data_IF_961353456821
#
_entry.id   IF_961353456821
#
_cell.length_a   1.000
_cell.length_b   1.000
_cell.length_c   1.000
_cell.angle_alpha   90.00
_cell.angle_beta   90.00
_cell.angle_gamma   90.00
#
_symmetry.space_group_name_H-M   'P 1'
#
loop_
_entity.id
_entity.type
_entity.pdbx_description
1 polymer ?
#
# COMPACT_ATOMS: atom_id res chain seq x y z
N UNK A 1 -5.04 11.82 22.38
CA UNK A 1 -3.73 13.11 21.60
C UNK A 1 -5.07 13.48 20.03
N UNK A 2 -5.08 14.61 20.22
CA UNK A 2 -5.90 15.46 19.74
C UNK A 2 -4.56 15.27 18.24
N UNK A 3 -5.63 14.32 17.01
CA UNK A 3 -4.94 14.71 15.56
C UNK A 3 -4.66 16.44 15.26
N UNK A 4 -3.55 16.47 14.71
CA UNK A 4 -2.66 17.58 13.92
C UNK A 4 -3.94 17.14 12.56
N UNK A 5 -5.16 18.45 12.57
CA UNK A 5 -5.31 18.80 10.87
C UNK A 5 -3.76 19.29 10.09
N UNK A 6 -3.60 18.33 9.49
CA UNK A 6 -2.19 18.91 9.01
C UNK A 6 -3.20 19.72 7.43
N UNK A 7 -2.90 21.18 7.33
CA UNK A 7 -3.48 21.98 6.33
C UNK A 7 -3.00 21.49 5.04
N UNK A 8 -4.35 21.14 4.15
CA UNK A 8 -3.99 20.71 2.68
C UNK A 8 -4.01 19.00 2.67
N UNK A 9 -3.78 17.88 3.89
CA UNK A 9 -3.97 16.97 3.46
C UNK A 9 -5.33 16.16 4.60
N UNK A 10 -5.70 15.67 3.58
CA UNK A 10 -7.74 14.93 3.93
C UNK A 10 -6.90 14.41 5.40
N UNK A 11 -8.28 14.20 6.36
CA UNK A 11 -7.70 13.94 7.27
C UNK A 11 -8.28 12.20 7.52
N UNK A 12 -7.19 11.46 8.01
CA UNK A 12 -7.27 9.93 8.71
C UNK A 12 -9.06 9.16 8.52
N UNK A 13 -9.14 8.17 8.85
CA UNK A 13 -10.43 7.83 9.47
C UNK A 13 -10.06 7.60 10.93
N UNK A 14 -10.83 7.99 11.72
CA UNK A 14 -11.02 7.58 13.17
C UNK A 14 -11.61 6.97 13.85
N UNK A 15 -11.90 6.49 12.95
CA UNK A 15 -13.17 5.00 13.60
C UNK A 15 -12.22 3.97 14.32
N UNK A 16 -12.84 3.72 15.38
CA UNK A 16 -12.04 2.19 16.23
C UNK A 16 -11.40 1.61 15.68
N UNK A 17 -12.03 0.85 14.59
CA UNK A 17 -11.31 0.12 13.57
C UNK A 17 -10.41 0.62 12.48
N UNK A 18 -10.21 1.80 11.97
CA UNK A 18 -9.63 2.57 11.50
C UNK A 18 -7.62 3.12 12.45
N UNK A 19 -8.17 3.40 13.74
CA UNK A 19 -7.15 3.52 14.39
C UNK A 19 -6.40 2.38 14.83
N UNK A 20 -7.48 1.17 15.11
CA UNK A 20 -6.62 0.02 15.37
C UNK A 20 -5.44 -0.66 14.23
N UNK A 21 -6.48 -0.52 12.81
CA UNK A 21 -5.52 -0.84 11.85
C UNK A 21 -4.45 0.25 11.92
N UNK A 22 -4.13 1.06 11.69
CA UNK A 22 -3.03 2.22 11.59
C UNK A 22 -2.13 2.15 13.05
N UNK A 23 -2.93 1.28 14.19
CA UNK A 23 -1.55 1.36 15.26
C UNK A 23 -0.77 -0.38 15.26
N UNK A 24 -1.52 -1.23 14.38
CA UNK A 24 -0.84 -2.01 14.30
C UNK A 24 0.25 -2.11 13.14
N UNK A 25 0.10 -1.63 11.94
CA UNK A 25 0.90 -1.31 10.73
C UNK A 25 2.30 -0.72 11.60
N UNK A 26 2.04 0.64 12.20
CA UNK A 26 3.05 1.38 13.07
C UNK A 26 3.68 0.45 13.78
N UNK A 27 3.27 -0.43 14.67
CA UNK A 27 4.10 -1.51 15.43
C UNK A 27 5.17 -2.42 14.58
N UNK A 28 4.22 -3.22 13.55
CA UNK A 28 4.67 -3.89 13.06
C UNK A 28 5.47 -3.87 11.74
N UNK A 29 5.28 -2.72 10.38
CA UNK A 29 6.13 -2.12 9.77
C UNK A 29 7.36 -1.30 10.15
N UNK A 30 8.03 -1.51 9.47
CA UNK A 30 9.01 -0.25 9.12
C UNK A 30 8.38 1.06 9.21
N UNK A 31 8.90 2.06 9.90
CA UNK A 31 8.51 3.31 9.48
C UNK A 31 8.18 4.00 7.91
N UNK A 32 9.17 3.91 7.00
CA UNK A 32 8.85 4.11 5.63
C UNK A 32 8.21 2.81 4.83
N UNK A 33 7.53 1.77 5.26
CA UNK A 33 6.75 1.04 4.97
C UNK A 33 5.24 1.16 4.91
N UNK A 34 4.67 2.05 6.79
CA UNK A 34 3.87 2.30 7.31
C UNK A 34 3.35 3.75 7.11
N UNK A 35 4.50 4.23 6.81
CA UNK A 35 4.40 5.97 5.84
C UNK A 35 3.52 5.79 4.46
N UNK A 36 4.29 4.92 4.02
CA UNK A 36 4.21 4.28 2.48
C UNK A 36 2.21 4.17 2.16
N UNK A 37 1.90 2.91 3.05
CA UNK A 37 0.84 2.66 3.18
C UNK A 37 -0.31 4.05 3.72
N UNK A 38 0.05 4.88 4.74
CA UNK A 38 -1.03 5.97 4.73
C UNK A 38 -0.64 6.71 3.44
N UNK A 39 0.20 7.03 2.95
CA UNK A 39 0.16 7.64 1.60
C UNK A 39 -0.54 7.15 0.24
N UNK A 40 -0.47 6.11 0.28
CA UNK A 40 -1.09 5.19 -0.34
C UNK A 40 -2.82 5.27 -0.82
N UNK A 41 -3.30 5.29 0.71
CA UNK A 41 -4.21 5.89 1.60
C UNK A 41 -4.90 7.03 0.93
N UNK A 42 -4.19 8.17 0.78
CA UNK A 42 -4.19 9.38 0.88
C UNK A 42 -3.87 10.29 -0.74
N UNK A 43 -3.23 9.35 -1.61
CA UNK A 43 -3.62 9.24 -2.67
C UNK A 43 -4.50 8.93 -3.90
N UNK A 44 -5.06 7.22 -3.23
CA UNK A 44 -6.33 6.82 -3.48
C UNK A 44 -7.93 7.40 -3.33
N UNK A 45 -7.30 8.27 -1.83
CA UNK A 45 -8.62 9.45 -2.05
C UNK A 45 -8.62 10.24 -3.10
N UNK A 46 -7.35 11.02 -3.40
CA UNK A 46 -7.19 12.39 -4.59
C UNK A 46 -7.71 11.54 -5.73
N UNK A 47 -7.24 10.05 -6.16
CA UNK A 47 -7.58 9.51 -7.35
C UNK A 47 -8.99 9.26 -7.36
N UNK A 48 -9.55 9.02 -6.42
CA UNK A 48 -11.33 8.96 -6.32
C UNK A 48 -12.11 9.95 -6.53
N UNK A 49 -11.47 11.32 -5.94
CA UNK A 49 -12.19 12.55 -6.39
C UNK A 49 -12.11 13.38 -7.55
N UNK A 50 -10.81 13.05 -7.82
CA UNK A 50 -10.12 12.69 -9.42
C UNK A 50 -11.19 12.01 -10.52
N UNK A 51 -11.26 10.99 -10.35
CA UNK A 51 -12.25 10.32 -10.93
C UNK A 51 -13.69 10.04 -10.89
N UNK A 52 -14.25 11.44 -10.07
CA UNK A 52 -15.39 11.21 -9.69
C UNK A 52 -16.11 10.35 -8.89
N UNK A 53 -15.12 9.47 -8.82
CA UNK A 53 -16.34 7.78 -7.46
C UNK A 53 -16.45 9.00 -6.22
N UNK A 54 -17.47 7.94 -5.87
CA UNK A 54 -18.32 8.82 -4.61
C UNK A 54 -18.39 7.89 -3.55
N UNK A 55 -18.16 8.10 -2.43
CA UNK A 55 -18.45 7.25 -1.04
C UNK A 55 -19.05 6.91 -0.94
N UNK A 56 -19.53 5.50 -0.80
CA UNK A 56 -20.67 5.45 -0.22
C UNK A 56 -21.65 4.75 -1.21
N UNK A 57 -21.06 5.31 -2.51
CA UNK A 57 -21.84 4.68 -3.67
C UNK A 57 -21.13 3.85 -4.77
N UNK A 58 -19.76 4.33 -4.85
CA UNK A 58 -19.22 3.52 -5.88
C UNK A 58 -17.95 2.88 -4.72
N UNK A 59 -17.37 3.00 -3.69
CA UNK A 59 -16.43 2.57 -2.60
C UNK A 59 -17.10 2.85 -1.64
N UNK A 60 -16.75 2.05 -0.67
CA UNK A 60 -16.69 1.75 0.63
C UNK A 60 -15.00 2.78 1.56
N UNK A 61 -15.86 3.73 2.24
CA UNK A 61 -14.45 4.77 2.67
C UNK A 61 -13.46 4.36 3.94
N UNK A 62 -14.13 3.36 4.83
CA UNK A 62 -13.42 2.67 5.36
C UNK A 62 -12.45 1.10 4.77
N UNK A 63 -13.25 0.41 3.86
CA UNK A 63 -12.38 -0.76 3.16
C UNK A 63 -11.55 0.00 2.43
N UNK A 64 -11.89 1.07 1.62
CA UNK A 64 -10.45 1.67 1.01
C UNK A 64 -9.66 2.34 2.04
N UNK A 65 -9.98 2.60 2.94
CA UNK A 65 -8.50 2.93 4.14
C UNK A 65 -8.05 1.44 5.05
N UNK A 66 -8.70 0.92 5.07
CA UNK A 66 -8.32 -0.65 5.74
C UNK A 66 -7.14 -1.49 4.28
N UNK A 67 -8.01 -1.34 3.37
CA UNK A 67 -7.04 -2.37 2.20
C UNK A 67 -5.68 -1.26 2.28
N UNK A 68 -5.55 -0.22 2.27
CA UNK A 68 -4.38 0.46 1.84
C UNK A 68 -3.70 1.06 2.94
N UNK A 69 -3.92 0.79 4.12
CA UNK A 69 -3.14 0.78 5.32
C UNK A 69 -2.30 -0.44 5.90
N UNK A 70 -3.38 -1.82 4.96
CA UNK A 70 -3.02 -2.67 5.88
C UNK A 70 -1.69 -3.77 4.46
N UNK A 71 -1.99 -3.37 3.02
CA UNK A 71 -1.67 -4.00 1.98
C UNK A 71 -0.08 -4.50 1.99
N UNK A 72 0.47 -4.04 2.85
CA UNK A 72 1.93 -4.65 2.87
C UNK A 72 2.41 -5.08 3.91
N UNK A 73 1.26 -5.09 5.16
CA UNK A 73 1.53 -6.44 6.09
C UNK A 73 1.96 -7.48 5.88
N UNK A 74 2.21 -8.31 4.81
CA UNK A 74 2.85 -9.23 4.22
C UNK A 74 4.26 -9.21 4.30
N UNK A 75 4.77 -8.66 4.56
CA UNK A 75 6.29 -8.12 4.70
C UNK A 75 6.39 -7.88 6.33
N UNK A 76 5.62 -8.13 7.10
CA UNK A 76 5.75 -8.08 8.96
C UNK A 76 6.21 -9.53 8.93
N UNK A 77 6.75 -9.76 10.27
CA UNK A 77 6.32 -11.06 10.58
C UNK A 77 4.87 -12.04 10.51
N UNK A 78 4.38 -11.26 10.78
CA UNK A 78 2.73 -11.81 10.43
C UNK A 78 2.72 -12.53 9.31
N UNK A 79 3.23 -11.68 8.12
CA UNK A 79 3.31 -12.07 6.68
C UNK A 79 4.29 -12.84 6.08
N UNK A 80 4.96 -13.28 7.16
CA UNK A 80 6.74 -14.08 6.45
C UNK A 80 6.76 -15.36 6.46
N UNK A 81 5.35 -15.66 5.73
CA UNK A 81 4.68 -17.73 5.35
C UNK A 81 5.27 -17.68 3.57
N UNK A 82 4.71 -18.87 3.84
CA UNK A 82 4.66 -19.92 2.33
C UNK A 82 4.66 -19.06 0.79
N UNK A 83 4.14 -18.09 0.99
CA UNK A 83 3.27 -17.55 -0.51
C UNK A 83 3.49 -16.15 -0.84
N UNK A 84 3.32 -15.41 -1.88
CA UNK A 84 3.90 -14.37 -2.04
C UNK A 84 3.04 -13.27 -1.10
N UNK A 85 3.99 -12.07 -1.06
CA UNK A 85 3.76 -11.41 -0.03
C UNK A 85 2.17 -10.54 0.15
N UNK A 86 1.79 -10.66 -1.24
CA UNK A 86 0.35 -9.84 -1.62
C UNK A 86 -0.54 -11.11 -0.91
N UNK A 87 -0.44 -12.14 -1.26
CA UNK A 87 -1.54 -13.05 -0.75
C UNK A 87 -1.22 -13.09 0.75
N UNK A 88 0.08 -13.38 1.59
CA UNK A 88 0.42 -13.29 3.17
C UNK A 88 -0.22 -12.14 3.60
N UNK A 89 0.48 -10.55 2.96
CA UNK A 89 -0.65 -9.43 3.40
C UNK A 89 -2.08 -9.53 2.96
N UNK A 90 -3.03 -9.66 2.28
CA UNK A 90 -4.37 -10.07 2.43
C UNK A 90 -4.74 -11.07 3.59
N UNK A 91 -4.36 -12.83 3.72
CA UNK A 91 -4.63 -13.45 4.50
C UNK A 91 -4.75 -12.85 5.97
N UNK A 92 -3.45 -12.24 6.47
CA UNK A 92 -2.82 -11.24 7.85
C UNK A 92 -4.30 -10.74 7.63
N UNK A 93 -4.55 -9.54 6.91
CA UNK A 93 -5.32 -8.76 7.00
C UNK A 93 -6.58 -8.91 7.27
N UNK A 94 -7.37 -10.20 6.41
CA UNK A 94 -8.60 -10.77 6.62
C UNK A 94 -8.57 -11.79 8.03
N UNK A 95 -7.62 -11.99 8.58
CA UNK A 95 -7.53 -12.64 9.84
C UNK A 95 -7.74 -11.54 10.90
N UNK A 96 -7.00 -10.33 10.90
CA UNK A 96 -7.03 -9.52 11.51
C UNK A 96 -8.41 -8.39 11.57
N UNK A 97 -9.01 -8.66 10.64
CA UNK A 97 -10.72 -8.20 10.33
C UNK A 97 -11.27 -8.78 10.75
N UNK A 98 -11.49 -10.04 10.32
CA UNK A 98 -12.25 -10.97 11.08
C UNK A 98 -11.88 -11.17 12.35
N UNK A 99 -11.11 -10.63 13.21
CA UNK A 99 -11.19 -11.12 14.76
C UNK A 99 -11.91 -9.44 15.29
N UNK A 100 -11.89 -8.33 14.60
CA UNK A 100 -11.98 -7.23 14.40
C UNK A 100 -13.85 -7.45 14.40
N UNK A 101 -14.40 -8.23 13.99
CA UNK A 101 -15.64 -8.42 13.75
C UNK A 101 -16.67 -7.86 12.30
N UNK A 102 -15.32 -7.60 11.46
CA UNK A 102 -16.19 -7.21 10.00
C UNK A 102 -16.61 -8.24 9.27
N UNK A 103 -17.91 -7.92 8.40
CA UNK A 103 -18.79 -9.00 7.79
C UNK A 103 -17.61 -9.59 7.20
N UNK A 104 -17.65 -10.46 6.37
CA UNK A 104 -17.09 -12.12 5.74
C UNK A 104 -17.11 -11.22 4.55
N UNK A 105 -18.09 -10.01 3.89
CA UNK A 105 -17.75 -9.76 2.18
C UNK A 105 -17.37 -8.81 2.57
N UNK A 106 -17.05 -7.88 3.17
CA UNK A 106 -16.30 -6.58 3.44
C UNK A 106 -14.71 -7.30 3.43
N UNK A 107 -14.58 -8.26 4.45
CA UNK A 107 -13.09 -9.24 4.75
C UNK A 107 -12.69 -9.32 3.15
N UNK A 108 -13.47 -10.00 2.67
CA UNK A 108 -13.32 -10.63 1.13
C UNK A 108 -12.73 -9.75 0.03
N UNK A 109 -13.59 -8.33 0.13
CA UNK A 109 -13.50 -6.94 -0.76
C UNK A 109 -12.21 -6.70 0.15
N UNK A 110 -11.78 -6.63 0.93
CA UNK A 110 -10.42 -5.98 1.43
C UNK A 110 -9.24 -7.30 0.73
N UNK A 111 -9.11 -8.38 1.16
CA UNK A 111 -8.68 -9.57 1.04
C UNK A 111 -8.04 -9.06 -0.61
N UNK A 112 -9.33 -8.81 -1.29
CA UNK A 112 -9.07 -9.09 -3.04
C UNK A 112 -8.58 -8.01 -3.55
N UNK A 113 -8.49 -6.44 -3.09
CA UNK A 113 -8.05 -5.27 -3.14
C UNK A 113 -6.24 -5.61 -2.81
N UNK A 114 -6.06 -6.18 -1.67
CA UNK A 114 -4.41 -6.67 -1.00
C UNK A 114 -4.06 -7.27 -2.21
N UNK A 115 -4.47 -8.38 -2.87
CA UNK A 115 -4.12 -9.78 -3.33
C UNK A 115 -3.67 -9.29 -4.56
N UNK A 116 -4.31 -8.43 -5.40
CA UNK A 116 -4.18 -7.68 -6.44
C UNK A 116 -3.28 -6.41 -6.32
N UNK A 117 -3.21 -5.63 -5.20
CA UNK A 117 -2.37 -4.69 -5.28
C UNK A 117 -1.54 -4.18 -6.28
N UNK A 118 -0.51 -5.32 -6.56
CA UNK A 118 1.06 -5.10 -7.68
C UNK A 118 0.23 -5.58 -8.99
N UNK A 119 -0.75 -6.12 -9.32
CA UNK A 119 -1.27 -6.73 -10.63
C UNK A 119 -1.50 -5.62 -11.42
N UNK A 120 -0.82 -4.97 -12.11
CA UNK A 120 -1.21 -3.99 -13.52
C UNK A 120 -2.24 -4.72 -14.41
N UNK A 121 -3.87 -4.23 -15.17
CA UNK A 121 -4.43 -4.88 -15.82
C UNK A 121 -5.29 -5.56 -15.18
N UNK A 122 -5.04 -5.69 -14.03
CA UNK A 122 -6.11 -7.03 -13.11
C UNK A 122 -6.50 -6.12 -12.36
N UNK A 123 -6.36 -5.43 -11.70
CA UNK A 123 -7.03 -5.08 -10.21
C UNK A 123 -7.66 -4.01 -10.45
N UNK A 124 -7.84 -2.71 -11.71
CA UNK A 124 -8.71 -2.20 -12.21
C UNK A 124 -9.78 -2.81 -12.92
N UNK A 125 -10.10 -3.64 -13.15
CA UNK A 125 -10.75 -5.06 -13.63
C UNK A 125 -12.03 -5.52 -12.27
N UNK A 126 -11.24 -5.49 -11.37
CA UNK A 126 -11.71 -5.86 -9.95
C UNK A 126 -12.32 -5.16 -8.76
N UNK A 127 -13.52 -4.21 -9.66
CA UNK A 127 -14.28 -2.99 -8.54
C UNK A 127 -13.14 -1.52 -8.36
N UNK A 128 -13.88 -1.03 -8.13
CA UNK A 128 -13.62 0.18 -7.72
C UNK A 128 -12.56 0.43 -6.30
N UNK A 129 -12.89 -0.44 -5.41
CA UNK A 129 -11.91 -1.01 -4.12
C UNK A 129 -10.44 -1.22 -4.75
N UNK A 130 -10.64 -2.45 -5.47
CA UNK A 130 -9.05 -2.69 -5.87
C UNK A 130 -8.22 -1.67 -7.41
N UNK A 131 -9.23 -0.86 -7.74
CA UNK A 131 -8.52 -0.05 -8.48
C UNK A 131 -7.90 1.00 -8.06
N UNK A 132 -9.00 1.23 -7.05
CA UNK A 132 -8.09 2.64 -5.79
C UNK A 132 -7.41 2.49 -5.27
N UNK A 133 -6.71 1.14 -4.40
CA UNK A 133 -5.89 0.85 -3.87
C UNK A 133 -4.49 0.66 -4.95
N UNK A 134 -4.45 -0.23 -6.04
CA UNK A 134 -3.95 -0.21 -6.77
C UNK A 134 -3.08 1.16 -7.81
N UNK A 135 -3.98 2.10 -8.04
CA UNK A 135 -3.64 3.49 -8.44
C UNK A 135 -2.91 3.82 -7.10
N UNK A 136 -3.26 4.50 -5.81
CA UNK A 136 -3.00 4.72 -4.26
C UNK A 136 -1.17 4.80 -4.36
N UNK A 137 -0.88 3.03 -4.46
CA UNK A 137 -0.29 2.76 -4.20
C UNK A 137 1.00 3.02 -5.39
N UNK A 138 0.85 2.57 -6.54
CA UNK A 138 1.11 3.65 -7.77
C UNK A 138 1.77 4.87 -7.57
N UNK A 139 1.08 5.71 -7.25
CA UNK A 139 0.56 6.99 -7.04
C UNK A 139 1.95 7.93 -6.15
N UNK A 140 1.98 7.06 -5.09
CA UNK A 140 2.99 7.03 -4.34
C UNK A 140 4.43 6.61 -4.72
N UNK A 141 4.33 5.82 -5.88
CA UNK A 141 5.57 5.74 -6.92
C UNK A 141 6.04 7.17 -7.78
N UNK A 142 5.23 8.17 -7.67
CA UNK A 142 4.68 9.01 -9.09
C UNK A 142 4.24 8.67 -10.00
N UNK A 143 3.66 7.79 -10.08
CA UNK A 143 2.59 6.95 -11.08
C UNK A 143 1.54 8.06 -11.51
N UNK A 144 1.17 8.34 -12.59
CA UNK A 144 0.19 8.94 -12.82
C UNK A 144 -0.94 10.34 -11.88
N UNK A 145 0.62 11.02 -11.66
CA UNK A 145 0.06 11.89 -10.20
C UNK A 145 0.15 13.48 -11.11
N UNK A 146 -0.44 13.41 -12.66
CA UNK A 146 -0.35 14.71 -13.29
C UNK A 146 -1.53 15.87 -12.79
N UNK A 147 -2.49 15.54 -11.87
CA UNK A 147 -3.39 16.26 -11.37
C UNK A 147 -3.47 16.23 -9.94
N UNK A 148 -2.61 16.00 -9.49
CA UNK A 148 -1.66 16.39 -7.59
C UNK A 148 -1.45 17.95 -7.84
N UNK A 149 -1.74 18.35 -7.64
CA UNK A 149 -0.73 19.78 -7.26
C UNK A 149 0.18 19.74 -6.59
N UNK A 150 1.90 20.48 -6.40
CA UNK A 150 2.75 20.03 -5.65
C UNK A 150 2.47 20.37 -4.41
N UNK A 151 1.58 21.63 -3.96
CA UNK A 151 1.67 21.92 -2.55
C UNK A 151 0.96 20.75 -1.67
N UNK A 152 -0.24 20.07 -2.35
CA UNK A 152 -1.10 18.78 -1.88
C UNK A 152 -0.15 17.93 -1.82
N UNK A 153 0.75 17.57 -2.33
CA UNK A 153 1.80 16.39 -2.63
C UNK A 153 3.02 16.50 -1.56
N UNK A 154 3.67 17.98 -1.09
CA UNK A 154 4.59 18.36 -0.43
C UNK A 154 3.57 18.36 0.68
N UNK A 155 2.45 18.75 1.31
CA UNK A 155 1.87 18.12 2.60
C UNK A 155 1.86 17.25 2.99
N UNK A 156 1.08 16.03 1.94
CA UNK A 156 1.20 14.91 2.20
C UNK A 156 2.44 14.23 2.69
N UNK A 157 3.64 14.51 1.66
CA UNK A 157 5.23 13.80 2.25
C UNK A 157 5.85 14.64 3.29
N UNK A 158 5.36 16.03 3.94
CA UNK A 158 5.45 16.79 5.14
C UNK A 158 5.10 15.85 6.39
N UNK A 159 3.91 15.38 6.47
CA UNK A 159 2.83 14.58 7.38
C UNK A 159 3.45 13.17 7.20
N UNK A 160 4.12 12.58 6.37
CA UNK A 160 4.27 11.26 6.14
C UNK A 160 5.45 11.10 5.19
N UNK A 161 6.55 11.39 6.25
CA UNK A 161 7.64 11.41 5.32
C UNK A 161 8.31 10.14 4.43
N UNK A 162 8.64 10.37 3.36
CA UNK A 162 9.26 8.74 2.19
C UNK A 162 10.10 8.32 2.94
N UNK A 163 11.14 9.48 3.30
CA UNK A 163 12.55 8.36 4.01
C UNK A 163 13.19 7.67 2.74
N UNK A 164 13.77 6.07 2.90
CA UNK A 164 14.15 5.70 2.23
C UNK A 164 13.38 4.61 1.46
N UNK A 165 11.25 4.95 1.49
CA UNK A 165 10.96 3.98 1.39
C UNK A 165 10.86 2.55 0.16
N UNK A 166 11.38 3.49 -1.51
CA UNK A 166 11.26 2.49 -2.50
C UNK A 166 12.24 1.39 -2.22
N UNK A 167 13.52 1.85 -1.26
CA UNK A 167 14.64 0.89 -0.96
C UNK A 167 14.10 -0.04 0.42
N UNK A 168 13.42 0.66 1.53
CA UNK A 168 12.89 -0.15 1.90
C UNK A 168 12.18 -1.00 1.85
N UNK A 169 11.16 -0.91 0.76
CA UNK A 169 10.42 -2.04 0.58
C UNK A 169 10.93 -3.06 -0.68
N UNK A 170 12.05 -2.47 -1.41
CA UNK A 170 12.50 -3.47 -2.14
C UNK A 170 13.75 -4.43 -1.63
N UNK A 171 13.98 -4.04 -0.28
CA UNK A 171 14.65 -5.00 0.74
C UNK A 171 14.20 -5.79 1.60
N UNK A 172 12.95 -5.57 1.94
CA UNK A 172 11.94 -6.20 2.66
C UNK A 172 11.44 -6.83 1.87
N UNK A 173 10.93 -6.82 0.54
CA UNK A 173 10.40 -8.30 -0.31
C UNK A 173 12.04 -9.04 -0.59
N UNK A 174 12.67 -8.60 -0.61
CA UNK A 174 14.09 -9.53 -1.52
C UNK A 174 14.75 -10.25 -0.09
N UNK A 175 14.52 -9.79 0.86
CA UNK A 175 14.88 -10.00 1.91
C UNK A 175 14.31 -11.53 2.21
N UNK A 176 12.61 -11.12 2.44
CA UNK A 176 11.52 -12.28 2.70
C UNK A 176 11.86 -13.46 1.46
N UNK A 177 11.97 -13.00 0.40
CA UNK A 177 12.03 -13.66 -0.68
C UNK A 177 13.48 -15.09 -0.85
N UNK A 178 14.46 -14.15 -0.32
CA UNK A 178 15.78 -15.12 -0.05
C UNK A 178 15.68 -16.04 0.72
N UNK A 179 15.16 -16.02 1.88
CA UNK A 179 14.51 -16.95 2.88
C UNK A 179 13.80 -17.57 2.30
N UNK A 180 12.42 -17.35 1.76
CA UNK A 180 11.55 -18.29 1.43
C UNK A 180 11.37 -17.92 -0.23
N UNK A 181 11.76 -18.49 -1.03
CA UNK A 181 11.76 -18.52 -2.61
C UNK A 181 10.23 -18.91 -3.21
N UNK A 182 8.89 -19.73 -2.15
CA UNK A 182 7.91 -19.34 -2.14
C UNK A 182 7.22 -18.45 -2.63
N UNK A 183 7.76 -17.15 -1.86
CA UNK A 183 7.38 -15.92 -1.71
C UNK A 183 7.71 -15.45 -3.34
N UNK A 184 8.55 -15.99 -4.03
CA UNK A 184 9.09 -15.05 -5.69
C UNK A 184 9.08 -16.42 -6.58
N UNK A 185 7.22 -16.98 -6.45
CA UNK A 185 6.75 -17.32 -8.00
C UNK A 185 7.38 -16.89 -9.39
N UNK A 186 7.49 -17.41 -10.82
CA UNK A 186 8.11 -16.78 -11.57
C UNK A 186 7.24 -15.52 -11.97
N UNK A 187 7.22 -14.58 -12.43
CA UNK A 187 6.50 -13.35 -13.33
C UNK A 187 6.10 -12.86 -11.46
N UNK A 188 6.50 -13.09 -10.44
CA UNK A 188 6.08 -11.66 -9.99
C UNK A 188 6.77 -10.84 -9.39
N UNK A 189 6.48 -9.62 -8.69
CA UNK A 189 7.18 -8.48 -8.33
C UNK A 189 8.44 -8.89 -7.80
N UNK A 190 8.16 -10.12 -6.58
CA UNK A 190 9.56 -10.17 -5.65
C UNK A 190 10.48 -11.40 -6.29
N UNK A 191 10.22 -11.91 -7.43
CA UNK A 191 10.90 -13.11 -8.43
C UNK A 191 11.88 -11.29 -8.96
N UNK A 192 10.98 -10.75 -9.90
CA UNK A 192 11.60 -9.51 -9.94
C UNK A 192 12.97 -9.03 -9.53
N UNK A 193 12.26 -8.65 -8.77
CA UNK A 193 13.57 -7.54 -7.56
C UNK A 193 14.22 -8.38 -6.82
N UNK A 194 14.49 -9.97 -6.54
CA UNK A 194 15.41 -10.85 -6.46
C UNK A 194 16.03 -10.84 -7.52
N UNK A 195 15.52 -11.27 -8.64
CA UNK A 195 16.65 -10.83 -10.32
C UNK A 195 17.60 -9.82 -10.40
N UNK A 196 16.63 -8.44 -10.05
CA UNK A 196 17.31 -7.13 -9.97
C UNK A 196 18.63 -6.75 -9.15
N UNK A 197 18.21 -7.51 -8.18
CA UNK A 197 19.29 -7.01 -7.04
C UNK A 197 20.47 -8.35 -7.21
N UNK A 198 20.22 -9.23 -7.62
CA UNK A 198 21.43 -10.02 -8.27
C UNK A 198 22.62 -9.90 -8.73
N UNK A 199 22.12 -8.72 -9.83
CA UNK A 199 22.63 -8.12 -11.28
C UNK A 199 23.43 -6.62 -10.75
N UNK A 200 24.34 -6.62 -11.57
CA UNK A 200 25.06 -5.00 -11.24
C UNK A 200 24.10 -3.69 -11.92
N UNK A 201 24.15 -3.14 -12.07
CA UNK A 201 24.42 -2.40 -10.25
C UNK A 201 23.32 -2.54 -9.29
N UNK A 202 23.13 -3.65 -8.93
CA UNK A 202 22.25 -4.35 -7.91
C UNK A 202 20.82 -3.05 -7.61
N UNK A 203 21.10 -1.84 -8.42
CA UNK A 203 19.93 -1.07 -8.00
C UNK A 203 18.53 -1.64 -8.92
N UNK A 204 17.28 -1.39 -8.08
CA UNK A 204 16.21 -2.02 -8.85
C UNK A 204 15.48 -1.02 -10.25
N UNK A 205 14.66 -1.44 -10.99
CA UNK A 205 13.36 -0.73 -11.36
C UNK A 205 12.59 0.37 -10.89
N UNK A 206 12.20 -0.10 -9.32
CA UNK A 206 11.31 0.48 -8.59
C UNK A 206 12.17 1.60 -8.02
N UNK A 207 13.48 0.98 -7.52
CA UNK A 207 13.74 2.67 -6.53
C UNK A 207 15.07 3.37 -7.93
N UNK A 208 14.59 2.87 -8.92
CA UNK A 208 15.45 4.17 -10.17
C UNK A 208 14.08 4.57 -10.23
N UNK A 209 12.97 4.40 -10.52
CA UNK A 209 11.83 4.91 -10.68
C UNK A 209 11.45 6.00 -9.91
N UNK A 210 11.17 5.69 -8.60
CA UNK A 210 11.26 6.34 -7.31
C UNK A 210 12.36 7.95 -7.27
N UNK A 211 13.29 7.41 -7.75
CA UNK A 211 14.27 8.61 -7.74
C UNK A 211 14.04 9.62 -8.58
N UNK A 212 13.72 8.75 -9.71
CA UNK A 212 13.84 9.88 -11.07
C UNK A 212 12.54 10.41 -10.63
N UNK A 213 11.31 9.65 -10.21
CA UNK A 213 9.93 10.07 -10.02
C UNK A 213 9.91 11.80 -9.68
N UNK A 214 8.61 11.88 -9.40
CA UNK A 214 7.83 13.39 -8.83
C UNK A 214 8.20 13.41 -7.74
N UNK A 215 8.41 12.51 -6.83
CA UNK A 215 8.44 12.47 -5.39
C UNK A 215 10.06 11.96 -4.69
N UNK A 216 10.47 11.47 -5.64
CA UNK A 216 11.50 11.21 -5.46
C UNK A 216 12.01 9.70 -4.74
N UNK A 217 12.71 8.83 -3.99
CA UNK A 217 12.78 8.30 -3.10
C UNK A 217 12.66 8.41 -1.66
#
# INVERSE_FOLDING_TARGET
MTEMTITGVPPLPDSPLARRALALVRETESTPTANHSVRSYLFARLCADHRRAQPGRDYDPELLFLACVLHDIGLTEAGDREQRFEVDGADAAAEFLTAQGVPSGDVDDVWEAIALHTSPGIAERRGTLCALVHTGTGMDFGLGTDFVDDATGAAIHAAYPRLSMATTLTDEIVAQARRRPEKAPRFSVAAELVRERAVPPHTTWMETNATAGRWGN
#
